data_IF_643295055705
#
_entry.id   IF_643295055705
#
_cell.length_a   1.000
_cell.length_b   1.000
_cell.length_c   1.000
_cell.angle_alpha   90.00
_cell.angle_beta   90.00
_cell.angle_gamma   90.00
#
_symmetry.space_group_name_H-M   'P 1'
#
loop_
_entity.id
_entity.type
_entity.pdbx_description
1 polymer ?
#
# COMPACT_ATOMS: atom_id res chain seq x y z
N UNK A 1 61.71 3.96 15.08
CA UNK A 1 60.41 3.99 15.54
C UNK A 1 59.51 2.86 14.96
N UNK A 2 59.23 2.17 16.02
CA UNK A 2 58.20 1.00 15.71
C UNK A 2 57.76 0.48 14.40
N UNK A 3 58.27 -0.67 13.62
CA UNK A 3 57.49 -1.68 13.20
C UNK A 3 55.89 -2.28 13.75
N UNK A 4 55.02 -1.71 12.95
CA UNK A 4 54.01 -2.76 12.46
C UNK A 4 52.70 -3.46 11.43
N UNK A 5 53.16 -4.32 10.98
CA UNK A 5 52.65 -4.79 10.00
C UNK A 5 51.05 -5.09 10.05
N UNK A 6 49.83 -4.64 8.78
CA UNK A 6 49.07 -5.19 8.43
C UNK A 6 48.56 -6.26 7.20
N UNK A 7 49.41 -6.91 7.34
CA UNK A 7 48.17 -8.88 6.73
C UNK A 7 47.53 -8.16 5.67
N UNK A 8 48.22 -8.11 4.03
CA UNK A 8 48.53 -9.52 3.26
C UNK A 8 47.78 -10.57 3.66
N UNK A 9 46.80 -10.94 2.34
CA UNK A 9 45.91 -12.01 1.88
C UNK A 9 45.19 -12.96 2.20
N UNK A 10 44.31 -13.35 1.02
CA UNK A 10 44.18 -14.50 0.55
C UNK A 10 42.47 -15.05 1.21
N UNK A 11 41.73 -15.33 0.56
CA UNK A 11 40.57 -16.52 0.26
C UNK A 11 41.33 -17.54 -0.74
N UNK A 12 41.17 -19.10 -0.41
CA UNK A 12 39.81 -19.45 -0.14
C UNK A 12 40.44 -20.92 0.46
N UNK A 13 39.21 -21.05 2.06
CA UNK A 13 39.16 -22.28 1.95
C UNK A 13 37.82 -22.94 1.81
N UNK A 14 37.54 -24.07 1.04
CA UNK A 14 35.74 -24.45 0.89
C UNK A 14 36.30 -26.13 1.72
N UNK A 15 36.02 -25.83 2.83
CA UNK A 15 36.05 -27.18 3.69
C UNK A 15 34.64 -27.18 4.24
N UNK A 16 34.27 -28.21 4.73
CA UNK A 16 32.84 -28.48 6.03
C UNK A 16 32.01 -27.65 5.95
N UNK A 17 30.58 -27.78 5.09
CA UNK A 17 29.18 -27.49 5.74
C UNK A 17 28.64 -29.19 6.45
N UNK A 18 28.92 -28.45 7.82
CA UNK A 18 28.64 -29.73 9.17
C UNK A 18 26.91 -29.47 8.91
N UNK A 19 26.61 -30.43 8.43
CA UNK A 19 25.60 -31.01 9.27
C UNK A 19 24.60 -30.41 10.46
N UNK A 20 23.99 -29.48 9.96
CA UNK A 20 23.31 -28.41 10.74
C UNK A 20 22.01 -28.82 10.11
N UNK A 21 21.77 -29.55 9.29
CA UNK A 21 19.96 -30.15 8.48
C UNK A 21 19.67 -31.18 9.68
N UNK A 22 20.74 -31.95 10.41
CA UNK A 22 19.98 -32.82 11.53
C UNK A 22 19.37 -32.58 12.89
N UNK A 23 18.79 -30.98 13.16
CA UNK A 23 17.92 -30.79 14.22
C UNK A 23 16.47 -29.66 13.57
N UNK A 24 16.68 -29.68 12.06
CA UNK A 24 15.04 -29.47 11.96
C UNK A 24 14.58 -31.10 11.96
N UNK A 25 13.73 -30.68 12.64
CA UNK A 25 12.67 -31.16 13.12
C UNK A 25 11.34 -31.34 12.20
N UNK A 26 11.45 -31.98 10.99
CA UNK A 26 10.48 -32.32 10.09
C UNK A 26 9.37 -32.44 11.55
N UNK A 27 8.25 -31.69 11.40
CA UNK A 27 7.06 -32.37 11.60
C UNK A 27 6.64 -33.70 11.31
N UNK A 28 6.65 -34.48 11.96
CA UNK A 28 6.17 -35.58 11.49
C UNK A 28 5.03 -35.79 11.36
N UNK A 29 4.50 -36.06 9.81
CA UNK A 29 3.27 -35.67 9.42
C UNK A 29 2.44 -37.14 9.61
N UNK A 30 2.38 -37.38 11.03
CA UNK A 30 2.30 -38.68 11.44
C UNK A 30 1.46 -39.04 12.41
N UNK A 31 1.37 -37.78 13.26
CA UNK A 31 0.39 -37.32 14.37
C UNK A 31 -0.97 -36.93 13.71
N UNK A 32 -1.84 -37.15 14.13
CA UNK A 32 -3.67 -37.19 13.40
C UNK A 32 -3.70 -36.12 14.24
N UNK A 33 -3.53 -35.43 15.33
CA UNK A 33 -3.35 -34.31 16.18
C UNK A 33 -2.86 -32.82 15.49
N UNK A 34 -2.02 -33.30 14.69
CA UNK A 34 -1.09 -32.10 14.13
C UNK A 34 -1.21 -31.92 12.54
N UNK A 35 -2.13 -32.56 11.98
CA UNK A 35 -2.71 -32.71 10.97
C UNK A 35 -3.80 -31.76 11.20
N UNK A 36 -4.94 -32.12 11.86
CA UNK A 36 -6.06 -31.63 12.50
C UNK A 36 -5.38 -30.03 13.03
N UNK A 37 -4.46 -29.73 13.83
CA UNK A 37 -3.85 -27.89 13.82
C UNK A 37 -3.76 -27.58 12.56
N UNK A 38 -2.79 -27.83 12.00
CA UNK A 38 -2.81 -27.57 10.34
C UNK A 38 -3.85 -27.02 9.53
N UNK A 39 -4.72 -27.84 9.47
CA UNK A 39 -6.55 -27.82 9.14
C UNK A 39 -7.20 -26.60 9.37
N UNK A 40 -6.98 -26.64 10.61
CA UNK A 40 -7.69 -25.67 11.65
C UNK A 40 -6.92 -24.34 11.29
N UNK A 41 -5.32 -24.34 10.91
CA UNK A 41 -4.90 -23.18 10.96
C UNK A 41 -5.27 -22.77 9.41
N UNK A 42 -4.99 -23.33 8.68
CA UNK A 42 -5.34 -23.38 6.89
C UNK A 42 -6.66 -22.59 7.06
N UNK A 43 -7.69 -23.22 7.83
CA UNK A 43 -9.13 -23.06 7.48
C UNK A 43 -9.38 -20.90 8.04
N UNK A 44 -8.65 -20.32 9.31
CA UNK A 44 -8.24 -19.85 10.49
C UNK A 44 -7.97 -18.41 9.16
N UNK A 45 -6.93 -18.75 8.05
CA UNK A 45 -5.87 -18.20 7.63
C UNK A 45 -6.72 -17.76 6.41
N UNK A 46 -7.67 -19.23 5.76
CA UNK A 46 -8.78 -18.68 4.89
C UNK A 46 -9.40 -17.55 5.11
N UNK A 47 -9.97 -17.59 5.91
CA UNK A 47 -10.89 -16.53 6.65
C UNK A 47 -10.49 -15.11 6.78
N UNK A 48 -9.22 -15.28 7.10
CA UNK A 48 -8.28 -14.05 7.62
C UNK A 48 -8.27 -13.20 6.17
N UNK A 49 -7.97 -13.90 5.44
CA UNK A 49 -7.53 -14.10 3.47
C UNK A 49 -8.84 -12.96 3.12
N UNK A 50 -9.80 -13.89 3.23
CA UNK A 50 -11.46 -13.21 2.64
C UNK A 50 -11.49 -11.91 3.37
N UNK A 51 -11.81 -11.81 5.07
CA UNK A 51 -12.30 -10.73 5.21
C UNK A 51 -10.94 -9.61 4.89
N UNK A 52 -9.86 -9.94 4.74
CA UNK A 52 -8.87 -9.19 4.43
C UNK A 52 -9.27 -7.81 2.83
N UNK A 53 -9.81 -9.57 2.00
CA UNK A 53 -10.27 -8.97 0.02
C UNK A 53 -10.92 -7.87 0.54
N UNK A 54 -11.82 -8.33 1.05
CA UNK A 54 -13.63 -7.69 1.02
C UNK A 54 -13.21 -6.30 1.99
N UNK A 55 -12.35 -6.36 2.79
CA UNK A 55 -11.96 -4.77 3.09
C UNK A 55 -10.76 -4.09 2.48
N UNK A 56 -10.13 -4.53 1.33
CA UNK A 56 -9.59 -4.03 0.46
C UNK A 56 -10.57 -3.46 -0.54
N UNK A 57 -11.63 -4.22 -0.85
CA UNK A 57 -12.25 -3.81 -2.01
C UNK A 57 -13.30 -3.07 -1.93
N UNK A 58 -13.71 -2.72 -0.24
CA UNK A 58 -14.52 -1.48 0.36
C UNK A 58 -13.67 -0.09 0.03
N UNK A 59 -12.63 -0.40 0.52
CA UNK A 59 -11.18 0.41 0.41
C UNK A 59 -11.08 1.23 -0.82
N UNK A 60 -10.79 0.13 -2.16
CA UNK A 60 -10.89 0.84 -3.91
C UNK A 60 -12.28 1.34 -3.84
N UNK A 61 -13.22 1.04 -3.48
CA UNK A 61 -14.66 1.62 -3.64
C UNK A 61 -14.45 3.09 -3.09
N UNK A 62 -14.21 3.51 -1.66
CA UNK A 62 -14.48 4.57 -1.30
C UNK A 62 -13.59 5.42 -1.77
N UNK A 63 -12.52 5.02 -2.07
CA UNK A 63 -11.38 5.54 -2.67
C UNK A 63 -11.96 6.49 -4.37
N UNK A 64 -12.47 5.33 -4.93
CA UNK A 64 -12.62 5.12 -6.09
C UNK A 64 -13.77 6.93 -5.99
N UNK A 65 -14.74 6.20 -5.32
CA UNK A 65 -15.89 7.19 -4.78
C UNK A 65 -15.26 8.52 -4.48
N UNK A 66 -14.29 8.60 -3.63
CA UNK A 66 -13.28 10.19 -3.66
C UNK A 66 -13.15 10.91 -4.51
N UNK A 67 -12.20 9.84 -5.55
CA UNK A 67 -11.19 10.66 -6.71
C UNK A 67 -12.21 11.23 -7.75
N UNK A 68 -13.32 10.14 -7.68
CA UNK A 68 -14.86 10.97 -8.82
C UNK A 68 -15.58 12.92 -8.68
N UNK A 69 -15.80 12.31 -6.65
CA UNK A 69 -16.30 13.89 -5.85
C UNK A 69 -15.04 14.49 -5.81
N UNK A 70 -13.92 14.48 -6.16
CA UNK A 70 -12.88 15.59 -6.24
C UNK A 70 -12.90 15.89 -7.70
N UNK A 71 -12.88 15.38 -8.63
CA UNK A 71 -12.78 15.77 -10.33
C UNK A 71 -14.24 16.74 -10.30
N UNK A 72 -15.06 15.94 -10.02
CA UNK A 72 -16.40 16.75 -9.77
C UNK A 72 -16.75 17.84 -9.27
N UNK A 73 -15.77 18.37 -8.15
CA UNK A 73 -16.02 19.78 -7.53
C UNK A 73 -14.62 20.42 -7.98
N UNK A 74 -13.37 20.30 -8.71
CA UNK A 74 -12.78 20.82 -9.69
C UNK A 74 -13.37 21.29 -10.61
N UNK A 75 -14.42 20.64 -11.67
CA UNK A 75 -15.24 20.80 -12.66
C UNK A 75 -16.24 21.95 -12.36
N UNK A 76 -16.76 21.78 -10.93
CA UNK A 76 -17.83 22.82 -10.72
C UNK A 76 -17.08 23.96 -10.18
N UNK A 77 -16.44 23.76 -9.71
CA UNK A 77 -15.31 25.31 -8.87
C UNK A 77 -15.26 25.92 -10.49
N UNK A 78 -14.38 25.03 -11.29
CA UNK A 78 -13.82 26.12 -12.66
C UNK A 78 -15.44 26.74 -13.73
N UNK A 79 -16.15 26.16 -13.52
CA UNK A 79 -17.58 26.36 -14.41
C UNK A 79 -18.08 27.50 -13.78
N UNK A 80 -18.53 27.11 -12.36
CA UNK A 80 -18.61 27.95 -11.31
C UNK A 80 -17.92 29.76 -11.70
N UNK A 81 -16.87 29.28 -11.54
CA UNK A 81 -15.56 31.12 -11.84
C UNK A 81 -15.87 31.43 -13.41
N UNK A 82 -15.96 30.39 -14.63
CA UNK A 82 -16.54 31.18 -15.78
C UNK A 82 -17.53 31.66 -15.97
N UNK A 83 -18.36 31.05 -15.50
CA UNK A 83 -20.32 31.52 -15.03
C UNK A 83 -19.94 33.07 -14.41
N UNK A 84 -18.93 33.42 -13.67
CA UNK A 84 -19.16 34.85 -12.91
C UNK A 84 -19.64 34.30 -11.84
N UNK A 85 -19.30 33.80 -10.92
CA UNK A 85 -19.48 33.57 -9.28
C UNK A 85 -18.85 33.93 -8.04
N UNK A 86 -17.11 34.35 -8.81
CA UNK A 86 -17.25 35.22 -8.07
C UNK A 86 -17.42 36.65 -8.46
N UNK A 87 -18.01 37.38 -9.60
CA UNK A 87 -17.95 38.61 -9.61
C UNK A 87 -18.50 38.99 -8.61
N UNK A 88 -18.18 40.44 -8.53
CA UNK A 88 -18.57 40.93 -7.08
C UNK A 88 -18.09 41.07 -6.23
N UNK A 89 -17.58 39.69 -5.87
CA UNK A 89 -16.33 39.59 -4.63
C UNK A 89 -15.09 40.68 -4.57
N UNK A 90 -14.87 40.89 -3.28
CA UNK A 90 -14.09 41.31 -3.14
C UNK A 90 -12.33 40.87 -4.08
N UNK A 91 -11.87 41.25 -4.48
CA UNK A 91 -10.47 40.68 -5.54
C UNK A 91 -9.95 39.70 -4.37
N UNK A 92 -9.49 40.56 -3.22
CA UNK A 92 -8.57 40.03 -2.41
C UNK A 92 -9.32 38.17 -1.90
N UNK A 93 -10.70 38.58 -1.61
CA UNK A 93 -11.39 37.42 -1.14
C UNK A 93 -11.55 36.64 -2.47
N UNK A 94 -11.65 36.55 -3.32
CA UNK A 94 -11.55 35.96 -5.03
C UNK A 94 -10.33 35.34 -4.61
N UNK A 95 -9.34 35.68 -5.38
CA UNK A 95 -8.05 35.24 -5.25
C UNK A 95 -7.76 34.00 -4.12
N UNK A 96 -8.14 34.34 -2.70
CA UNK A 96 -8.55 33.88 -1.61
C UNK A 96 -9.27 32.21 -1.41
N UNK A 97 -10.23 32.32 -2.39
CA UNK A 97 -11.02 31.70 -2.53
C UNK A 97 -10.23 30.71 -3.58
N UNK A 98 -10.26 31.04 -4.66
CA UNK A 98 -9.14 30.37 -5.79
C UNK A 98 -7.99 29.29 -5.56
N UNK A 99 -7.39 29.84 -4.70
CA UNK A 99 -6.51 29.04 -4.55
C UNK A 99 -6.84 28.13 -3.38
N UNK A 100 -7.41 28.33 -2.39
CA UNK A 100 -8.21 27.45 -1.45
C UNK A 100 -8.83 26.30 -1.92
N UNK A 101 -9.26 26.54 -3.02
CA UNK A 101 -10.34 25.24 -4.13
C UNK A 101 -9.02 24.71 -4.43
N UNK A 102 -7.72 25.42 -5.22
CA UNK A 102 -6.74 24.63 -5.85
C UNK A 102 -6.11 23.76 -4.92
N UNK A 103 -5.77 24.38 -3.93
CA UNK A 103 -4.84 23.78 -2.79
C UNK A 103 -5.57 22.47 -1.83
N UNK A 104 -7.31 22.73 -1.95
CA UNK A 104 -7.82 21.55 -1.50
C UNK A 104 -8.19 20.41 -2.76
N UNK A 105 -8.03 20.79 -3.84
CA UNK A 105 -8.00 19.98 -4.41
C UNK A 105 -6.25 18.91 -4.77
N UNK A 106 -5.11 19.94 -4.75
CA UNK A 106 -4.26 19.25 -4.80
C UNK A 106 -3.69 18.11 -3.69
N UNK A 107 -4.22 18.06 -2.32
CA UNK A 107 -4.16 18.05 -0.72
C UNK A 107 -5.17 16.31 -0.96
N UNK A 108 -6.24 16.56 -1.82
CA UNK A 108 -7.23 15.30 -1.87
C UNK A 108 -7.08 14.38 -3.07
N UNK A 109 -5.86 14.88 -3.85
CA UNK A 109 -5.47 13.89 -4.88
C UNK A 109 -3.99 13.21 -4.72
N UNK A 110 -3.51 14.03 -3.74
CA UNK A 110 -2.42 13.47 -3.17
C UNK A 110 -2.02 11.90 -2.59
N UNK A 111 -1.63 10.94 -3.22
CA UNK A 111 -1.56 9.61 -2.37
C UNK A 111 -3.15 9.20 -3.22
N UNK A 112 -4.14 9.39 -3.92
CA UNK A 112 -4.69 8.72 -4.86
C UNK A 112 -4.33 8.03 -5.78
N UNK A 113 -4.51 6.67 -6.20
CA UNK A 113 -3.99 6.11 -7.09
C UNK A 113 -4.88 7.04 -8.94
N UNK A 114 -3.85 7.02 -9.66
CA UNK A 114 -4.06 7.88 -10.84
C UNK A 114 -5.19 6.74 -11.91
N UNK A 115 -5.25 5.51 -11.76
CA UNK A 115 -5.99 4.84 -11.79
C UNK A 115 -6.87 4.30 -11.22
N UNK A 116 -8.12 3.98 -11.14
CA UNK A 116 -9.06 2.95 -10.39
C UNK A 116 -8.29 1.72 -10.74
N UNK A 117 -8.21 0.30 -9.61
CA UNK A 117 -7.65 -0.68 -9.80
C UNK A 117 -8.74 -1.40 -11.13
N UNK A 118 -8.48 -2.05 -11.73
CA UNK A 118 -9.99 -2.78 -12.72
C UNK A 118 -10.13 -3.33 -11.97
N UNK A 119 -11.18 -3.40 -11.32
CA UNK A 119 -12.04 -4.47 -10.60
C UNK A 119 -11.25 -6.18 -10.91
N UNK A 120 -10.69 -6.55 -10.04
CA UNK A 120 -10.07 -7.94 -10.15
C UNK A 120 -11.23 -8.98 -10.57
N UNK A 121 -11.78 -8.97 -12.01
CA UNK A 121 -13.00 -10.19 -12.41
C UNK A 121 -11.72 -11.11 -12.39
N UNK A 122 -12.18 -12.04 -11.27
CA UNK A 122 -11.96 -13.43 -11.00
C UNK A 122 -12.79 -14.01 -11.28
N UNK A 123 -13.03 -14.80 -12.63
CA UNK A 123 -13.27 -15.80 -13.01
C UNK A 123 -12.92 -17.17 -13.06
#
# INVERSE_FOLDING_TARGET
>A
MTLHPALVTLRPVLVALPLALCCLGTPSVQDPDSLAALEKTIATQAKTIAASEARLTRLEEYLSAQAAAESAFVGATQAARKAGFVAGINPASREILISAWAARAAARNTGLPATLPKASTRD
#
